data_IF_350351527600
#
_entry.id   IF_350351527600
#
_cell.length_a   1.000
_cell.length_b   1.000
_cell.length_c   1.000
_cell.angle_alpha   90.00
_cell.angle_beta   90.00
_cell.angle_gamma   90.00
#
_symmetry.space_group_name_H-M   'P 1'
#
loop_
_entity.id
_entity.type
_entity.pdbx_description
1 polymer ?
#
# COMPACT_ATOMS: atom_id res chain seq x y z
N UNK A 1 1.61 26.06 -10.88
CA UNK A 1 2.52 24.30 -10.21
C UNK A 1 1.60 23.97 -9.59
N UNK A 2 0.98 23.07 -9.93
CA UNK A 2 -0.11 21.71 -9.05
C UNK A 2 0.71 20.94 -8.27
N UNK A 3 0.67 21.04 -6.74
CA UNK A 3 0.70 20.69 -5.96
C UNK A 3 1.03 19.41 -6.05
N UNK A 4 1.51 18.67 -6.08
CA UNK A 4 1.60 17.09 -6.75
C UNK A 4 1.40 16.31 -5.02
N UNK A 5 0.88 15.11 -4.63
CA UNK A 5 1.38 14.25 -3.86
C UNK A 5 2.04 13.23 -4.70
N UNK A 6 3.48 13.00 -4.20
CA UNK A 6 3.97 12.74 -5.14
C UNK A 6 3.79 10.87 -5.23
N UNK A 7 3.53 10.19 -6.20
CA UNK A 7 3.60 8.51 -6.07
C UNK A 7 4.31 8.00 -5.48
N UNK A 8 3.88 7.24 -4.17
CA UNK A 8 5.24 6.35 -3.27
C UNK A 8 5.85 5.67 -4.49
N UNK A 9 5.61 5.58 -5.36
CA UNK A 9 6.62 4.72 -7.00
C UNK A 9 8.03 5.83 -7.16
N UNK A 10 7.37 6.92 -7.30
CA UNK A 10 8.55 8.53 -7.44
C UNK A 10 9.69 8.92 -6.22
N UNK A 11 9.77 8.23 -5.30
CA UNK A 11 10.23 9.01 -4.05
C UNK A 11 11.90 7.72 -4.03
N UNK A 12 11.85 7.24 -4.74
CA UNK A 12 12.98 5.98 -4.85
C UNK A 12 13.94 6.19 -5.96
N UNK A 13 15.33 7.20 -5.80
CA UNK A 13 16.64 6.87 -6.39
C UNK A 13 17.63 7.10 -5.90
N UNK A 14 17.69 6.94 -4.73
CA UNK A 14 18.79 7.78 -3.72
C UNK A 14 18.67 7.09 -2.53
N UNK A 15 19.48 5.81 -1.99
CA UNK A 15 20.30 5.67 -0.94
C UNK A 15 19.13 5.23 0.37
N UNK A 16 18.75 3.69 0.26
CA UNK A 16 18.97 2.81 1.61
C UNK A 16 19.55 1.58 1.24
N UNK A 17 20.64 1.47 1.63
CA UNK A 17 21.07 0.13 1.36
C UNK A 17 21.40 -0.50 2.95
N UNK A 18 20.09 -1.05 3.40
CA UNK A 18 20.08 -1.92 4.53
C UNK A 18 19.77 -3.46 3.46
N UNK A 19 20.32 -4.31 2.73
CA UNK A 19 19.91 -5.30 2.40
C UNK A 19 19.66 -6.45 3.08
N UNK A 20 18.56 -6.91 2.98
CA UNK A 20 18.06 -8.46 3.84
C UNK A 20 18.57 -9.63 3.02
N UNK A 21 20.09 -10.33 3.91
CA UNK A 21 20.47 -11.45 3.16
C UNK A 21 19.65 -12.48 3.05
N UNK A 22 18.57 -12.82 2.69
CA UNK A 22 17.76 -14.46 2.24
C UNK A 22 18.64 -15.46 2.62
N UNK A 23 18.83 -15.69 3.64
CA UNK A 23 19.77 -17.68 3.18
C UNK A 23 19.29 -18.88 3.65
N UNK A 24 19.31 -19.53 2.58
CA UNK A 24 18.97 -21.06 2.41
C UNK A 24 19.70 -21.78 3.52
N UNK A 25 19.61 -22.32 4.72
CA UNK A 25 19.96 -23.43 5.59
C UNK A 25 20.55 -24.61 4.64
N UNK A 26 21.89 -25.09 4.93
CA UNK A 26 21.76 -26.53 4.44
C UNK A 26 21.55 -27.99 5.05
N UNK A 27 20.90 -28.97 4.26
CA UNK A 27 20.73 -30.45 4.78
C UNK A 27 22.06 -30.49 5.78
N UNK A 28 21.73 -31.05 6.73
CA UNK A 28 22.85 -32.17 7.20
C UNK A 28 23.22 -33.35 6.77
N UNK A 29 24.12 -33.69 5.77
CA UNK A 29 24.37 -34.71 5.60
C UNK A 29 25.36 -35.87 5.96
N UNK A 30 25.21 -36.76 6.47
CA UNK A 30 25.81 -37.75 7.67
C UNK A 30 26.77 -38.41 7.04
N UNK A 31 27.89 -38.19 8.02
CA UNK A 31 28.99 -39.01 7.20
C UNK A 31 29.54 -39.86 8.38
N UNK A 32 30.02 -41.12 8.09
CA UNK A 32 29.71 -42.13 8.24
C UNK A 32 31.46 -42.52 9.15
N UNK A 33 31.33 -43.41 10.08
CA UNK A 33 32.59 -44.09 10.76
C UNK A 33 33.45 -44.43 10.01
N UNK A 34 34.28 -44.88 10.05
CA UNK A 34 35.24 -45.62 10.38
C UNK A 34 36.82 -45.75 10.93
N UNK A 35 36.78 -46.25 11.96
CA UNK A 35 37.95 -47.34 12.13
C UNK A 35 37.74 -47.70 13.66
N UNK A 36 38.47 -49.06 14.34
CA UNK A 36 38.55 -49.89 15.12
C UNK A 36 39.69 -50.30 14.75
N UNK A 37 40.65 -51.08 16.11
CA UNK A 37 40.28 -51.60 17.87
C UNK A 37 41.96 -50.97 18.19
N UNK A 38 42.13 -50.69 19.09
CA UNK A 38 42.77 -51.63 20.72
C UNK A 38 44.13 -52.06 20.93
N UNK A 39 45.16 -52.41 21.83
CA UNK A 39 45.17 -51.77 23.05
C UNK A 39 46.33 -52.10 23.51
N UNK A 40 46.67 -51.19 24.70
CA UNK A 40 47.28 -51.69 26.01
C UNK A 40 48.13 -51.26 27.02
N UNK A 41 48.36 -51.41 27.97
CA UNK A 41 48.61 -51.44 29.66
C UNK A 41 49.23 -49.88 29.91
N UNK A 42 48.40 -49.74 31.65
CA UNK A 42 48.91 -49.85 32.85
C UNK A 42 50.44 -48.47 32.88
N UNK A 43 50.24 -47.66 33.76
CA UNK A 43 49.84 -47.91 35.21
C UNK A 43 50.15 -46.10 36.03
N UNK A 44 49.20 -46.07 37.08
CA UNK A 44 49.99 -45.26 38.49
C UNK A 44 49.48 -43.93 38.11
N UNK A 45 49.44 -43.36 39.65
CA UNK A 45 47.98 -42.50 40.17
C UNK A 45 48.57 -41.21 40.24
N UNK A 46 47.76 -40.15 40.47
CA UNK A 46 47.63 -38.91 41.69
C UNK A 46 46.37 -37.95 41.08
N UNK A 47 45.27 -37.88 41.85
CA UNK A 47 45.11 -36.89 42.57
C UNK A 47 44.01 -35.68 41.24
N UNK A 48 43.11 -34.99 41.70
CA UNK A 48 42.40 -34.40 41.45
C UNK A 48 41.17 -34.43 40.63
N UNK A 49 39.65 -34.11 41.41
CA UNK A 49 38.59 -33.70 41.65
C UNK A 49 38.15 -33.29 39.77
N UNK A 50 36.78 -33.71 39.94
CA UNK A 50 35.59 -33.42 39.58
C UNK A 50 34.19 -34.05 39.16
N UNK A 51 33.28 -33.87 40.51
CA UNK A 51 31.95 -35.06 40.03
C UNK A 51 31.77 -34.27 38.52
N UNK A 52 31.22 -35.10 37.11
CA UNK A 52 30.64 -35.08 36.44
C UNK A 52 29.01 -35.79 36.63
N UNK A 53 27.95 -35.07 37.22
CA UNK A 53 26.69 -35.77 37.26
C UNK A 53 26.29 -35.29 35.60
N UNK A 54 26.27 -36.63 35.20
CA UNK A 54 25.95 -37.25 33.53
C UNK A 54 23.89 -36.33 34.07
N UNK A 55 23.44 -35.59 33.16
CA UNK A 55 22.56 -34.78 32.86
C UNK A 55 21.50 -35.71 32.07
N UNK A 56 21.05 -36.91 31.86
CA UNK A 56 20.11 -37.19 30.94
C UNK A 56 18.57 -36.35 30.47
N UNK A 57 19.73 -35.90 29.24
CA UNK A 57 18.86 -34.65 28.12
C UNK A 57 17.24 -35.62 27.44
N UNK A 58 16.61 -35.26 29.01
CA UNK A 58 15.05 -35.72 27.93
C UNK A 58 14.56 -34.85 27.07
N UNK A 59 14.75 -35.06 26.00
CA UNK A 59 13.76 -34.91 24.69
C UNK A 59 13.02 -34.38 25.04
N UNK A 60 12.86 -32.93 25.01
CA UNK A 60 12.05 -31.78 25.13
C UNK A 60 10.66 -31.73 24.00
N UNK A 61 9.81 -32.78 24.36
CA UNK A 61 8.39 -32.98 23.15
C UNK A 61 8.18 -31.31 22.70
N UNK A 62 8.31 -31.45 21.36
CA UNK A 62 7.94 -30.39 20.63
C UNK A 62 6.96 -29.23 21.00
N UNK A 63 6.82 -28.70 22.40
CA UNK A 63 5.85 -28.01 22.77
C UNK A 63 4.97 -26.98 21.79
N UNK A 64 4.04 -27.25 20.71
CA UNK A 64 3.56 -26.38 20.31
C UNK A 64 2.49 -25.36 21.14
N UNK A 65 2.65 -23.43 20.64
CA UNK A 65 1.99 -22.78 21.27
C UNK A 65 0.23 -22.27 19.85
N UNK A 66 -0.53 -22.69 20.37
CA UNK A 66 -1.38 -22.51 19.38
C UNK A 66 -2.00 -20.64 20.15
N UNK A 67 -2.79 -19.88 19.70
CA UNK A 67 -3.05 -18.33 19.92
C UNK A 67 -5.15 -18.32 19.61
N UNK A 68 -5.42 -18.21 20.15
CA UNK A 68 -6.80 -18.02 19.82
C UNK A 68 -6.98 -16.31 19.48
N UNK A 69 -7.42 -15.84 18.79
CA UNK A 69 -7.79 -14.28 18.11
C UNK A 69 -8.87 -13.81 17.28
N UNK A 70 -10.10 -13.32 17.38
CA UNK A 70 -10.27 -13.01 19.32
C UNK A 70 -10.59 -13.53 20.37
N UNK A 71 -10.38 -13.17 21.13
CA UNK A 71 -11.62 -14.09 22.00
C UNK A 71 -12.69 -12.91 23.01
N UNK A 72 -13.34 -13.64 23.49
CA UNK A 72 -14.55 -13.06 24.04
C UNK A 72 -14.36 -12.98 26.09
N UNK A 73 -13.91 -12.48 26.74
CA UNK A 73 -13.31 -13.20 27.66
C UNK A 73 -14.90 -13.68 28.71
N UNK A 74 -16.00 -12.77 28.29
CA UNK A 74 -17.34 -12.30 28.99
C UNK A 74 -18.42 -13.52 28.77
N UNK A 75 -18.12 -13.98 27.51
CA UNK A 75 -19.03 -15.25 26.54
C UNK A 75 -18.72 -16.52 27.23
N UNK A 76 -20.24 -17.04 27.63
CA UNK A 76 -20.26 -18.52 28.38
C UNK A 76 -19.55 -19.67 27.94
N UNK A 77 -19.53 -19.93 26.34
CA UNK A 77 -18.51 -20.56 25.86
C UNK A 77 -17.15 -20.50 26.19
N UNK A 78 -16.50 -19.44 26.44
CA UNK A 78 -15.22 -18.93 26.41
C UNK A 78 -14.78 -19.07 28.04
N UNK A 79 -15.41 -18.92 29.11
CA UNK A 79 -15.47 -19.04 29.97
C UNK A 79 -16.02 -20.90 30.68
N UNK A 80 -16.61 -21.40 29.91
CA UNK A 80 -16.78 -23.07 29.92
C UNK A 80 -15.07 -23.70 30.06
N UNK A 81 -14.73 -22.78 28.41
CA UNK A 81 -13.08 -23.81 27.49
C UNK A 81 -12.04 -23.33 29.15
N UNK A 82 -12.71 -21.81 29.90
CA UNK A 82 -10.87 -21.51 30.66
C UNK A 82 -11.40 -22.52 31.60
N UNK A 83 -12.14 -23.30 32.16
CA UNK A 83 -12.27 -23.82 32.98
C UNK A 83 -11.62 -25.73 33.06
N UNK A 84 -11.36 -25.89 31.43
CA UNK A 84 -11.52 -27.07 31.35
C UNK A 84 -9.82 -27.46 30.41
N UNK A 85 -9.40 -26.10 29.59
CA UNK A 85 -8.53 -26.19 29.42
C UNK A 85 -7.70 -24.76 29.66
N UNK A 86 -5.94 -26.04 29.59
CA UNK A 86 -4.87 -24.51 29.61
C UNK A 86 -4.85 -23.82 28.98
N UNK A 87 -5.71 -22.68 29.30
CA UNK A 87 -5.62 -21.56 28.52
C UNK A 87 -4.65 -20.19 29.35
N UNK A 88 -4.09 -19.03 28.95
CA UNK A 88 -3.52 -17.95 29.51
C UNK A 88 -4.56 -17.19 28.38
N UNK A 89 -4.94 -16.14 29.12
CA UNK A 89 -5.70 -14.71 28.69
C UNK A 89 -4.61 -13.51 27.93
N UNK A 90 -4.53 -12.94 27.38
CA UNK A 90 -4.02 -11.57 27.36
C UNK A 90 -4.73 -10.28 26.88
N UNK A 91 -4.52 -9.35 27.13
CA UNK A 91 -5.14 -8.10 26.54
C UNK A 91 -4.09 -6.94 26.30
N UNK A 92 -3.80 -6.45 24.76
CA UNK A 92 -3.24 -5.95 24.54
C UNK A 92 -3.60 -4.95 23.09
N UNK A 93 -2.67 -3.98 22.68
CA UNK A 93 -3.06 -3.45 21.86
C UNK A 93 -1.84 -2.86 21.25
N UNK A 94 -1.74 -2.68 19.71
CA UNK A 94 -0.02 -2.60 19.36
C UNK A 94 0.17 -1.24 19.14
N UNK A 95 1.76 -1.51 19.15
CA UNK A 95 2.53 0.09 19.80
C UNK A 95 2.60 1.20 18.58
N UNK A 96 2.33 1.10 17.42
CA UNK A 96 2.53 1.71 16.32
C UNK A 96 1.62 3.05 16.78
N UNK A 97 1.94 4.50 16.05
CA UNK A 97 1.16 5.32 16.40
C UNK A 97 -0.48 5.12 16.18
N UNK A 98 -1.08 5.74 16.28
CA UNK A 98 -2.66 5.70 16.11
C UNK A 98 -3.44 4.40 16.06
N UNK A 99 -2.77 3.61 16.94
CA UNK A 99 -3.15 2.22 16.69
C UNK A 99 -3.80 1.75 18.25
N UNK A 100 -3.86 2.64 19.37
CA UNK A 100 -4.07 2.48 20.65
C UNK A 100 -5.56 2.01 20.80
N UNK A 101 -6.65 2.07 19.59
CA UNK A 101 -8.25 1.88 19.66
C UNK A 101 -8.10 0.41 18.94
N UNK A 102 -7.05 -0.68 19.09
CA UNK A 102 -7.34 -1.92 18.37
C UNK A 102 -6.83 -2.64 19.69
N UNK A 103 -7.44 -2.39 20.68
CA UNK A 103 -7.30 -3.35 21.65
C UNK A 103 -7.92 -4.74 21.66
N UNK A 104 -7.28 -5.45 21.90
CA UNK A 104 -8.00 -6.87 21.91
C UNK A 104 -7.68 -8.09 22.81
N UNK A 105 -8.61 -8.89 23.37
CA UNK A 105 -8.58 -10.14 23.77
C UNK A 105 -8.14 -11.14 23.41
N UNK A 106 -7.07 -11.82 23.00
CA UNK A 106 -6.67 -13.12 22.57
C UNK A 106 -5.81 -14.35 23.79
N UNK A 107 -6.31 -15.62 23.83
CA UNK A 107 -6.04 -16.54 24.22
C UNK A 107 -4.58 -17.62 23.45
N UNK A 108 -3.53 -18.19 24.69
CA UNK A 108 -2.55 -18.54 24.32
C UNK A 108 -2.97 -19.96 25.14
N UNK A 109 -2.21 -21.08 24.17
CA UNK A 109 -2.92 -22.69 24.79
C UNK A 109 -1.30 -23.19 24.43
N UNK A 110 -0.42 -23.93 25.48
CA UNK A 110 -0.60 -24.64 26.93
C UNK A 110 -0.81 -23.11 27.65
N UNK A 111 -1.51 -22.47 28.55
CA UNK A 111 -1.23 -21.00 29.12
C UNK A 111 -0.10 -21.11 30.24
N UNK A 112 -0.25 -22.29 30.30
CA UNK A 112 0.69 -22.91 31.80
C UNK A 112 2.38 -22.60 31.34
N UNK A 113 2.55 -22.82 30.15
CA UNK A 113 3.91 -23.11 29.75
C UNK A 113 4.25 -22.08 28.89
N UNK A 114 3.35 -20.76 28.42
CA UNK A 114 3.06 -19.68 28.39
C UNK A 114 3.80 -18.94 29.66
N UNK A 115 3.39 -19.00 30.30
CA UNK A 115 3.39 -18.03 31.75
C UNK A 115 4.78 -18.92 32.34
N UNK A 116 5.41 -19.61 32.07
CA UNK A 116 6.66 -20.18 32.94
C UNK A 116 7.85 -19.68 31.85
N UNK A 117 7.31 -18.95 30.70
CA UNK A 117 8.42 -18.59 29.82
C UNK A 117 9.07 -17.41 30.20
N UNK A 118 10.38 -17.40 30.13
CA UNK A 118 11.17 -15.59 30.92
C UNK A 118 11.03 -14.74 29.49
N UNK A 119 10.19 -13.46 29.90
CA UNK A 119 10.37 -12.61 28.96
C UNK A 119 11.09 -11.43 28.89
N UNK A 120 11.35 -10.84 27.67
CA UNK A 120 12.80 -10.43 27.22
C UNK A 120 11.67 -9.25 26.55
N UNK A 121 12.86 -7.78 26.67
CA UNK A 121 12.09 -6.80 25.74
C UNK A 121 12.99 -6.59 24.31
N UNK A 122 13.84 -7.27 24.27
CA UNK A 122 14.88 -7.97 23.05
C UNK A 122 15.10 -9.20 22.59
N UNK A 123 15.34 -9.50 21.79
CA UNK A 123 16.25 -10.64 21.41
C UNK A 123 17.59 -10.43 20.01
N UNK A 124 18.99 -11.01 20.44
CA UNK A 124 19.94 -10.89 19.62
C UNK A 124 19.81 -12.62 18.63
N UNK A 125 20.26 -12.57 17.28
CA UNK A 125 20.46 -13.39 16.78
C UNK A 125 21.70 -13.26 16.49
N UNK A 126 22.96 -14.19 16.12
CA UNK A 126 24.51 -14.20 15.93
C UNK A 126 24.87 -14.90 14.51
N UNK A 127 23.92 -15.49 14.08
CA UNK A 127 23.96 -16.23 12.59
C UNK A 127 22.52 -15.75 11.80
N UNK A 128 22.93 -15.26 10.80
CA UNK A 128 23.78 -15.12 9.72
C UNK A 128 25.03 -13.70 10.14
N UNK A 129 23.93 -13.08 10.61
CA UNK A 129 24.51 -11.19 10.99
C UNK A 129 24.27 -11.24 11.99
N UNK A 130 24.89 -10.35 13.18
CA UNK A 130 24.51 -10.09 14.75
C UNK A 130 23.55 -8.90 14.40
N UNK A 131 22.42 -9.66 14.83
CA UNK A 131 21.07 -8.89 14.26
C UNK A 131 20.29 -8.39 16.02
N UNK A 132 19.73 -7.30 16.55
CA UNK A 132 18.87 -7.79 17.33
C UNK A 132 17.38 -6.64 16.89
N UNK A 133 16.92 -7.18 17.56
CA UNK A 133 15.28 -7.30 17.59
C UNK A 133 14.76 -6.66 18.66
N UNK A 134 13.66 -5.81 18.82
CA UNK A 134 13.06 -5.29 20.56
C UNK A 134 11.88 -5.20 20.25
N UNK A 135 10.49 -5.02 21.00
CA UNK A 135 9.04 -4.75 21.22
C UNK A 135 9.02 -3.49 20.61
N UNK A 136 8.19 -3.46 19.10
CA UNK A 136 7.79 -2.17 18.70
C UNK A 136 8.63 -2.36 17.53
N UNK A 137 9.59 -2.91 16.64
CA UNK A 137 10.09 -3.01 15.72
C UNK A 137 9.03 -4.11 14.80
N UNK A 138 9.39 -3.71 13.13
CA UNK A 138 8.01 -4.18 12.24
C UNK A 138 9.41 -5.27 11.49
N UNK A 139 8.46 -6.45 11.50
CA UNK A 139 9.76 -7.56 10.90
C UNK A 139 8.75 -8.09 9.45
N UNK A 140 10.00 -8.51 8.20
CA UNK A 140 9.42 -9.75 7.89
C UNK A 140 9.17 -11.06 7.67
N UNK A 141 8.45 -11.59 7.95
CA UNK A 141 8.50 -13.25 8.31
C UNK A 141 8.32 -14.00 7.46
N UNK A 142 9.44 -14.91 6.92
CA UNK A 142 8.81 -16.31 6.06
C UNK A 142 7.35 -17.05 6.44
N UNK A 143 7.07 -16.91 5.14
CA UNK A 143 5.39 -17.54 5.18
C UNK A 143 5.88 -19.22 4.80
N UNK A 144 6.83 -19.76 3.87
CA UNK A 144 7.27 -21.07 3.62
C UNK A 144 8.60 -21.55 4.24
N UNK A 145 8.20 -22.63 4.22
CA UNK A 145 9.28 -23.60 4.98
C UNK A 145 9.77 -24.78 4.05
N UNK A 146 10.88 -25.22 3.65
CA UNK A 146 12.26 -23.89 3.18
C UNK A 146 12.25 -22.62 2.64
N UNK A 147 13.16 -21.85 3.01
CA UNK A 147 12.78 -20.31 2.24
C UNK A 147 13.12 -20.17 0.65
N UNK A 148 12.06 -19.57 -0.01
CA UNK A 148 12.32 -19.60 -1.44
C UNK A 148 13.64 -18.69 -1.82
N UNK A 149 14.73 -18.85 -2.37
CA UNK A 149 15.90 -18.54 -3.01
C UNK A 149 15.32 -17.34 -3.24
N UNK A 150 16.25 -16.01 -3.13
CA UNK A 150 16.41 -14.74 -3.15
C UNK A 150 15.91 -14.51 -4.65
N UNK A 151 15.94 -13.58 -4.93
CA UNK A 151 15.59 -12.91 -5.94
C UNK A 151 17.36 -12.42 -6.47
N UNK A 152 17.24 -12.29 -7.82
CA UNK A 152 19.01 -11.40 -8.37
C UNK A 152 18.52 -9.92 -7.88
N UNK A 153 19.78 -9.47 -7.53
CA UNK A 153 20.37 -8.05 -7.48
C UNK A 153 19.81 -7.15 -7.98
N UNK A 154 19.41 -7.77 -9.63
CA UNK A 154 18.61 -7.29 -10.66
C UNK A 154 17.10 -7.25 -10.93
N UNK A 155 17.00 -7.71 -9.86
CA UNK A 155 15.27 -7.97 -10.01
C UNK A 155 14.70 -6.27 -9.75
N UNK A 156 13.34 -6.05 -10.41
CA UNK A 156 12.87 -4.63 -10.45
C UNK A 156 11.91 -4.77 -9.16
N UNK A 157 11.60 -3.69 -8.83
CA UNK A 157 10.70 -3.29 -8.00
C UNK A 157 9.93 -3.87 -7.79
N UNK A 158 8.89 -4.47 -9.04
CA UNK A 158 7.89 -5.13 -9.01
C UNK A 158 8.09 -6.56 -8.90
N UNK A 159 9.01 -7.12 -9.08
CA UNK A 159 9.28 -8.25 -8.87
C UNK A 159 9.99 -8.90 -7.49
N UNK A 160 10.35 -7.99 -6.98
CA UNK A 160 10.54 -7.93 -5.42
C UNK A 160 9.19 -7.28 -4.64
N UNK A 161 8.70 -6.65 -5.21
CA UNK A 161 7.04 -6.58 -4.28
C UNK A 161 6.28 -7.76 -4.49
N UNK A 162 6.68 -8.73 -5.72
CA UNK A 162 5.55 -9.60 -6.17
C UNK A 162 5.88 -10.72 -4.98
N UNK A 163 7.60 -10.97 -5.01
CA UNK A 163 8.34 -12.11 -4.09
C UNK A 163 8.03 -12.13 -2.48
N UNK A 164 7.92 -10.56 -2.41
CA UNK A 164 7.31 -10.07 -0.74
C UNK A 164 6.13 -9.97 -0.62
N UNK A 165 5.12 -10.26 -1.68
CA UNK A 165 3.82 -10.50 -1.26
C UNK A 165 3.65 -12.05 -1.17
N UNK A 166 4.47 -12.77 -1.89
CA UNK A 166 4.39 -14.46 -2.28
C UNK A 166 4.73 -15.22 -0.63
N UNK A 167 6.14 -14.57 -0.31
CA UNK A 167 6.58 -15.49 0.11
C UNK A 167 6.50 -14.87 1.83
N UNK A 168 6.70 -13.46 2.40
CA UNK A 168 6.72 -12.68 3.44
C UNK A 168 5.21 -12.23 4.19
N UNK A 169 5.12 -12.98 5.53
CA UNK A 169 4.44 -11.74 6.00
C UNK A 169 4.79 -10.78 6.89
N UNK A 170 4.43 -9.83 7.49
CA UNK A 170 4.40 -8.48 7.81
C UNK A 170 3.73 -8.80 9.34
N UNK A 171 4.53 -8.54 10.36
CA UNK A 171 4.03 -8.18 11.73
C UNK A 171 5.28 -7.13 12.35
N UNK A 172 4.39 -6.59 13.72
CA UNK A 172 4.98 -5.74 14.74
C UNK A 172 5.25 -7.05 15.80
N UNK A 173 6.41 -6.79 16.33
CA UNK A 173 6.80 -7.45 17.47
C UNK A 173 6.53 -6.73 19.20
N UNK A 174 5.65 -7.69 19.80
CA UNK A 174 4.77 -7.09 20.55
C UNK A 174 6.15 -7.72 21.96
N UNK A 175 6.55 -8.67 22.06
CA UNK A 175 7.51 -9.37 23.12
C UNK A 175 7.97 -10.59 22.65
N UNK A 176 9.35 -10.85 23.30
CA UNK A 176 9.74 -11.55 23.56
C UNK A 176 9.77 -12.45 24.75
N UNK A 177 9.48 -13.70 24.38
CA UNK A 177 9.61 -15.04 25.47
C UNK A 177 10.53 -16.26 25.14
N UNK A 178 11.31 -16.79 26.35
CA UNK A 178 12.43 -18.00 25.78
C UNK A 178 11.69 -19.46 26.64
N UNK A 179 12.25 -20.50 25.94
CA UNK A 179 12.39 -21.73 27.00
C UNK A 179 13.73 -21.58 27.09
N UNK A 180 14.62 -21.60 26.60
CA UNK A 180 15.96 -21.83 26.29
C UNK A 180 16.66 -20.54 25.23
N UNK A 181 17.50 -20.54 25.09
CA UNK A 181 18.71 -19.68 23.88
C UNK A 181 18.64 -19.46 22.91
N UNK A 182 17.91 -21.34 22.46
CA UNK A 182 17.88 -21.89 21.15
C UNK A 182 16.24 -21.82 21.04
N UNK A 183 15.62 -22.02 21.84
CA UNK A 183 13.79 -21.55 21.87
C UNK A 183 13.25 -20.63 22.14
N UNK A 184 13.15 -19.67 21.42
CA UNK A 184 12.66 -18.07 21.54
C UNK A 184 11.61 -17.71 21.07
N UNK A 185 10.71 -17.77 21.52
CA UNK A 185 8.56 -17.21 20.89
C UNK A 185 8.72 -15.64 20.98
N UNK A 186 8.33 -15.20 19.78
CA UNK A 186 7.78 -13.86 19.62
C UNK A 186 6.27 -13.99 19.53
N UNK A 187 5.54 -12.87 20.11
CA UNK A 187 4.60 -12.25 20.01
C UNK A 187 4.22 -11.21 18.89
N UNK A 188 3.58 -11.50 18.10
CA UNK A 188 3.57 -10.17 16.80
C UNK A 188 1.98 -10.05 17.04
N UNK A 189 1.95 -8.67 16.18
CA UNK A 189 0.71 -8.09 15.62
C UNK A 189 0.75 -8.32 14.13
N UNK A 190 0.11 -8.83 13.43
CA UNK A 190 -0.21 -8.74 12.06
C UNK A 190 -0.39 -7.71 11.52
N UNK A 191 0.48 -7.13 10.04
CA UNK A 191 0.22 -5.97 9.22
C UNK A 191 0.10 -6.73 8.13
N UNK A 192 -1.56 -6.52 7.10
CA UNK A 192 -1.53 -7.69 6.57
C UNK A 192 -1.29 -6.74 4.57
N UNK A 193 -1.31 -7.74 3.45
CA UNK A 193 -1.28 -7.05 2.79
C UNK A 193 -2.92 -6.93 2.45
N UNK A 194 -3.22 -6.40 1.20
CA UNK A 194 -4.59 -5.72 1.26
C UNK A 194 -5.46 -6.98 0.48
N UNK A 195 -4.31 -7.46 -0.37
CA UNK A 195 -5.29 -8.53 -0.94
C UNK A 195 -5.53 -10.07 -0.13
N UNK A 196 -4.56 -10.11 1.24
CA UNK A 196 -5.10 -10.88 2.50
C UNK A 196 -6.07 -10.53 3.60
N UNK A 197 -6.26 -9.58 2.94
CA UNK A 197 -7.96 -8.87 3.89
C UNK A 197 -8.73 -9.67 3.55
N UNK A 198 -9.87 -10.30 4.60
CA UNK A 198 -11.49 -11.01 4.07
C UNK A 198 -12.50 -10.12 3.24
N UNK A 199 -12.16 -9.12 3.56
CA UNK A 199 -12.61 -8.03 2.20
C UNK A 199 -12.29 -8.04 0.79
N UNK A 200 -10.86 -8.16 0.47
CA UNK A 200 -9.78 -8.33 -0.14
C UNK A 200 -9.44 -6.69 -0.86
N UNK A 201 -8.37 -6.68 -1.23
CA UNK A 201 -8.38 -5.17 -1.86
C UNK A 201 -9.20 -4.21 -2.03
N UNK A 202 -9.12 -3.01 -1.76
CA UNK A 202 -10.11 -1.91 -1.87
C UNK A 202 -8.85 -1.00 -3.17
N UNK A 203 -10.25 -0.97 -4.23
CA UNK A 203 -9.72 -0.12 -4.99
C UNK A 203 -9.26 1.66 -5.42
N UNK A 204 -8.60 1.84 -3.69
CA UNK A 204 -7.93 3.10 -3.10
C UNK A 204 -6.62 2.46 -2.71
N UNK A 205 -6.38 1.17 -2.10
CA UNK A 205 -5.42 1.10 -1.56
C UNK A 205 -4.09 0.81 -2.70
N UNK A 206 -2.80 1.06 -2.24
CA UNK A 206 -1.88 1.14 -2.89
C UNK A 206 -1.38 -0.58 -3.12
N UNK A 207 -0.16 -0.22 -4.36
CA UNK A 207 0.68 -1.62 -4.36
C UNK A 207 1.34 -2.14 -3.63
N UNK A 208 1.86 -0.96 -2.77
CA UNK A 208 3.13 -1.31 -1.80
C UNK A 208 2.28 -0.86 -0.34
N UNK A 209 1.39 -0.95 -0.18
CA UNK A 209 0.25 -0.72 0.83
C UNK A 209 0.46 -1.89 1.77
N UNK A 210 0.44 -2.07 3.05
CA UNK A 210 -0.12 -2.50 4.17
C UNK A 210 -1.09 -1.52 4.97
N UNK A 211 -2.12 -2.75 5.65
CA UNK A 211 -3.18 -2.49 7.07
C UNK A 211 -2.58 -3.36 7.95
N UNK A 212 -2.45 -2.77 9.12
CA UNK A 212 -1.95 -2.49 10.41
C UNK A 212 -3.16 -3.21 11.19
N UNK A 213 -2.77 -4.59 11.72
CA UNK A 213 -4.37 -5.73 12.34
C UNK A 213 -3.73 -5.51 14.24
N UNK A 214 -5.07 -5.40 14.53
CA UNK A 214 -5.12 -6.10 15.79
C UNK A 214 -5.00 -8.06 16.22
N UNK A 215 -4.75 -8.37 15.15
CA UNK A 215 -4.05 -9.46 14.85
C UNK A 215 -3.06 -10.25 15.96
N UNK A 216 -3.04 -10.80 17.04
CA UNK A 216 -2.23 -11.49 17.39
C UNK A 216 -1.88 -12.97 17.28
N UNK A 217 -0.92 -13.00 17.00
CA UNK A 217 -0.01 -14.37 17.05
C UNK A 217 1.27 -14.70 17.60
N UNK A 218 1.52 -16.37 17.82
CA UNK A 218 3.04 -16.12 18.72
C UNK A 218 3.62 -17.12 17.53
N UNK A 219 4.67 -16.83 16.76
CA UNK A 219 5.61 -17.11 16.20
C UNK A 219 7.18 -17.72 17.08
N UNK A 220 7.89 -18.61 16.31
CA UNK A 220 9.32 -18.74 16.46
C UNK A 220 10.13 -17.60 16.06
N UNK A 221 10.86 -17.25 17.13
CA UNK A 221 12.04 -16.18 16.25
C UNK A 221 12.86 -16.72 14.79
N UNK A 222 13.53 -17.79 15.27
CA UNK A 222 13.72 -18.26 13.72
C UNK A 222 12.99 -18.08 12.50
N UNK A 223 11.77 -17.45 12.63
CA UNK A 223 10.65 -17.31 11.47
C UNK A 223 11.49 -16.35 10.58
N UNK A 224 11.54 -15.24 11.63
CA UNK A 224 11.95 -13.71 11.08
C UNK A 224 12.90 -13.71 10.38
N UNK A 225 13.15 -13.05 9.04
CA UNK A 225 13.83 -13.23 8.35
C UNK A 225 14.25 -11.81 8.26
N UNK A 226 13.95 -10.45 8.55
CA UNK A 226 14.81 -9.15 8.78
C UNK A 226 13.61 -8.26 9.14
N UNK A 227 14.07 -7.06 9.62
CA UNK A 227 13.57 -5.90 9.86
C UNK A 227 12.96 -5.58 8.45
N UNK A 228 11.70 -4.78 9.08
CA UNK A 228 10.88 -4.22 7.76
C UNK A 228 10.85 -2.56 8.30
N UNK A 229 11.52 -1.73 7.46
CA UNK A 229 11.41 -0.20 7.12
C UNK A 229 9.88 0.17 6.15
N UNK A 230 9.09 0.43 7.57
CA UNK A 230 7.31 0.84 6.93
C UNK A 230 7.22 1.94 7.60
N UNK A 231 6.94 2.84 6.59
CA UNK A 231 6.48 4.17 7.05
C UNK A 231 5.02 4.55 7.48
N UNK A 232 4.86 5.02 8.46
CA UNK A 232 3.37 5.41 8.90
C UNK A 232 2.97 6.60 7.97
N UNK A 233 1.84 6.56 7.36
CA UNK A 233 1.33 7.43 6.66
C UNK A 233 0.56 8.42 7.11
N UNK A 234 0.69 9.46 7.66
CA UNK A 234 -0.72 10.68 7.88
C UNK A 234 -1.33 11.07 6.84
N UNK A 235 -2.68 11.14 6.59
CA UNK A 235 -3.32 12.13 5.37
C UNK A 235 -3.68 12.64 6.24
N UNK A 236 -3.59 13.45 7.40
CA UNK A 236 -4.12 14.66 7.58
C UNK A 236 -2.56 15.79 7.17
N UNK A 237 -1.35 14.84 7.03
CA UNK A 237 -0.50 15.96 7.23
C UNK A 237 -0.33 16.58 6.07
N UNK A 238 -0.89 17.77 5.26
CA UNK A 238 -0.35 18.34 3.94
C UNK A 238 1.23 18.99 3.61
N UNK A 239 2.22 18.50 4.44
CA UNK A 239 3.54 19.45 4.30
C UNK A 239 3.91 18.83 3.43
N UNK A 240 3.57 17.79 2.57
CA UNK A 240 4.43 17.16 1.62
C UNK A 240 5.55 16.98 1.97
N UNK A 241 6.14 16.80 3.44
CA UNK A 241 7.38 16.13 4.23
C UNK A 241 7.45 14.56 4.48
N UNK A 242 5.94 14.04 4.52
CA UNK A 242 6.13 12.62 4.65
C UNK A 242 6.57 12.17 3.23
N UNK A 243 7.72 11.09 3.68
CA UNK A 243 8.60 10.63 2.48
C UNK A 243 8.19 9.10 2.82
N UNK A 244 7.62 8.59 1.68
CA UNK A 244 6.76 6.89 2.04
C UNK A 244 8.08 6.29 1.92
N UNK A 245 8.60 5.36 2.92
CA UNK A 245 9.05 4.05 2.45
C UNK A 245 8.93 2.98 1.26
N UNK A 246 9.54 2.39 1.14
CA UNK A 246 9.49 1.13 0.26
C UNK A 246 8.14 0.26 0.53
N UNK A 247 7.82 0.43 1.76
CA UNK A 247 6.28 -0.21 2.44
C UNK A 247 5.92 0.89 2.88
N UNK A 248 4.44 1.03 2.92
CA UNK A 248 3.67 2.10 4.34
C UNK A 248 2.58 1.62 4.65
N UNK A 249 1.82 2.13 5.44
CA UNK A 249 0.53 1.74 6.15
C UNK A 249 -0.30 3.46 6.66
N UNK A 250 -1.49 2.85 6.33
CA UNK A 250 -2.40 4.13 6.79
C UNK A 250 -3.68 3.84 7.73
N UNK A 251 -4.13 2.86 6.81
CA UNK A 251 -5.36 2.20 7.45
C UNK A 251 -4.99 0.98 8.23
N UNK A 252 -5.72 0.85 9.27
CA UNK A 252 -6.09 -0.08 10.16
C UNK A 252 -7.33 -1.49 10.00
N UNK A 253 -6.69 -2.27 10.33
CA UNK A 253 -8.05 -3.60 10.38
C UNK A 253 -8.10 -3.91 12.11
N UNK A 254 -9.54 -4.14 12.27
CA UNK A 254 -9.76 -4.64 13.48
C UNK A 254 -10.71 -5.98 13.32
N UNK A 255 -9.91 -7.07 13.77
CA UNK A 255 -10.75 -8.81 13.60
C UNK A 255 -12.28 -8.72 14.40
N UNK A 256 -11.72 -8.07 15.52
CA UNK A 256 -13.20 -7.86 16.33
C UNK A 256 -14.19 -7.33 15.85
N UNK A 257 -14.54 -6.47 14.69
CA UNK A 257 -15.50 -5.87 13.98
C UNK A 257 -15.86 -6.77 13.15
N UNK A 258 -15.44 -7.90 12.78
CA UNK A 258 -15.25 -8.96 11.46
C UNK A 258 -16.46 -9.74 11.67
N UNK A 259 -16.81 -9.91 13.23
CA UNK A 259 -17.76 -10.89 13.38
C UNK A 259 -19.07 -9.64 13.37
N UNK A 260 -19.25 -8.47 13.87
CA UNK A 260 -20.03 -7.64 14.39
C UNK A 260 -20.64 -6.41 13.24
N UNK A 261 -19.48 -6.16 12.80
CA UNK A 261 -19.84 -4.91 11.77
C UNK A 261 -19.01 -5.08 10.95
N UNK A 262 -18.41 -5.79 9.98
CA UNK A 262 -17.48 -5.94 8.87
C UNK A 262 -17.08 -4.45 8.31
N UNK A 263 -18.24 -3.94 7.59
CA UNK A 263 -18.14 -2.50 7.21
C UNK A 263 -17.27 -1.54 7.93
N UNK A 264 -17.51 -1.85 9.03
CA UNK A 264 -16.20 -1.06 10.09
C UNK A 264 -15.09 -1.91 10.98
N UNK A 265 -14.90 -3.00 10.10
CA UNK A 265 -13.71 -3.36 9.99
C UNK A 265 -12.09 -3.08 9.40
N UNK A 266 -12.73 -1.98 8.55
CA UNK A 266 -11.18 -0.94 8.02
C UNK A 266 -11.01 0.40 9.20
N UNK A 267 -10.14 0.83 9.58
CA UNK A 267 -10.37 2.44 10.05
C UNK A 267 -10.84 3.32 8.18
N UNK A 268 -11.32 4.32 9.12
CA UNK A 268 -12.01 5.28 8.26
C UNK A 268 -10.68 5.84 6.97
N UNK A 269 -10.58 6.24 6.45
CA UNK A 269 -9.27 7.65 5.57
C UNK A 269 -10.26 8.49 5.20
N UNK A 270 -8.89 9.23 4.89
CA UNK A 270 -9.69 11.05 4.53
C UNK A 270 -10.45 10.91 3.43
N UNK A 271 -11.37 11.76 2.94
CA UNK A 271 -11.98 12.14 1.42
C UNK A 271 -11.78 12.71 0.86
N UNK A 272 -11.79 12.77 -0.04
CA UNK A 272 -11.41 13.51 -0.91
C UNK A 272 -11.66 13.98 -2.13
N UNK A 273 -11.74 15.34 -2.70
CA UNK A 273 -12.56 15.26 -4.36
C UNK A 273 -13.96 15.55 -3.86
N UNK A 274 -14.69 16.19 -4.80
CA UNK A 274 -16.15 16.34 -4.80
C UNK A 274 -16.79 15.19 -4.96
N UNK A 275 -16.45 13.90 -5.42
CA UNK A 275 -17.03 12.33 -5.28
C UNK A 275 -17.08 11.75 -3.81
N UNK A 276 -15.99 12.36 -2.43
CA UNK A 276 -15.83 12.11 -1.22
C UNK A 276 -15.14 10.22 -1.53
N UNK A 277 -14.65 9.98 -2.24
CA UNK A 277 -13.37 9.08 -2.67
C UNK A 277 -12.24 9.42 -1.72
N UNK A 278 -11.18 8.05 -1.46
CA UNK A 278 -10.58 8.14 -0.63
C UNK A 278 -9.33 8.56 -1.95
N UNK A 279 -7.82 8.67 -1.07
CA UNK A 279 -6.53 8.60 -2.21
C UNK A 279 -6.48 7.44 -2.66
N UNK A 280 -6.01 7.20 -3.43
CA UNK A 280 -4.89 5.74 -4.16
C UNK A 280 -3.45 6.85 -4.71
N UNK A 281 -2.43 6.26 -3.87
CA UNK A 281 -1.30 6.99 -3.79
C UNK A 281 -0.19 6.25 -5.31
N UNK A 282 -0.46 5.68 -5.81
CA UNK A 282 -0.46 4.83 -7.58
C UNK A 282 -1.20 5.93 -8.56
N UNK A 283 -2.02 6.58 -8.40
CA UNK A 283 -2.85 7.30 -8.93
C UNK A 283 -2.79 9.25 -8.64
N UNK A 284 -2.47 10.24 -9.28
CA UNK A 284 -2.14 11.29 -9.47
C UNK A 284 -3.64 12.11 -8.79
N UNK A 285 -3.31 13.33 -8.01
CA UNK A 285 -4.01 13.95 -7.19
C UNK A 285 -3.59 15.39 -7.57
N UNK A 286 -4.90 16.26 -7.89
CA UNK A 286 -4.80 17.58 -8.32
C UNK A 286 -4.66 18.61 -7.38
N UNK A 287 -4.20 19.14 -6.96
CA UNK A 287 -5.10 20.44 -5.52
C UNK A 287 -5.09 21.48 -6.68
N UNK A 288 -6.22 22.59 -6.06
CA UNK A 288 -6.21 23.21 -6.52
C UNK A 288 -5.71 24.60 -5.38
N UNK A 289 -5.00 25.23 -5.59
CA UNK A 289 -4.01 26.64 -5.67
C UNK A 289 -5.29 27.83 -4.87
N UNK A 290 -6.29 27.48 -5.69
CA UNK A 290 -7.30 29.03 -5.21
C UNK A 290 -7.17 29.08 -3.65
N UNK A 291 -7.20 30.73 -3.31
CA UNK A 291 -7.17 30.48 -1.72
C UNK A 291 -8.24 30.06 -1.12
N UNK A 292 -8.91 29.99 0.02
CA UNK A 292 -9.80 28.95 0.11
C UNK A 292 -10.59 27.78 -0.51
N UNK A 293 -9.86 27.37 -1.66
CA UNK A 293 -10.59 26.25 -2.20
C UNK A 293 -9.97 24.92 -1.59
N UNK A 294 -8.53 24.71 -1.74
CA UNK A 294 -7.41 23.55 -1.20
C UNK A 294 -8.04 22.40 -2.02
N UNK A 295 -9.18 22.30 -2.76
CA UNK A 295 -9.67 20.58 -2.60
C UNK A 295 -8.55 19.68 -3.79
N UNK A 296 -8.12 18.19 -3.51
CA UNK A 296 -7.84 17.52 -4.24
C UNK A 296 -8.70 17.03 -5.05
N UNK A 297 -8.36 16.99 -6.42
CA UNK A 297 -9.01 16.15 -6.92
C UNK A 297 -8.95 14.72 -8.01
N UNK A 298 -9.50 13.73 -8.04
CA UNK A 298 -8.78 12.74 -8.51
C UNK A 298 -8.74 13.13 -10.26
N UNK A 299 -7.50 11.99 -10.27
CA UNK A 299 -7.37 12.44 -11.92
C UNK A 299 -8.59 11.56 -13.19
N UNK A 300 -9.25 10.60 -12.30
CA UNK A 300 -10.51 9.85 -13.24
C UNK A 300 -11.54 11.29 -12.88
N UNK A 301 -11.95 11.82 -12.10
CA UNK A 301 -12.92 12.71 -11.51
C UNK A 301 -12.89 14.07 -12.71
N UNK A 302 -11.47 14.87 -12.33
CA UNK A 302 -11.07 15.45 -14.10
C UNK A 302 -10.88 14.84 -15.15
N UNK A 303 -10.78 13.38 -15.75
CA UNK A 303 -10.99 13.29 -16.96
C UNK A 303 -12.67 13.04 -17.27
N UNK A 304 -13.50 12.53 -16.34
CA UNK A 304 -14.95 12.49 -16.44
C UNK A 304 -15.32 13.91 -17.12
N UNK A 305 -15.01 14.95 -16.07
CA UNK A 305 -15.42 16.41 -16.67
C UNK A 305 -15.17 16.75 -17.76
N UNK A 306 -13.61 16.70 -17.90
CA UNK A 306 -13.51 16.97 -19.47
C UNK A 306 -14.14 16.48 -20.48
N UNK A 307 -14.49 14.98 -20.27
CA UNK A 307 -14.95 14.45 -21.42
C UNK A 307 -16.52 14.58 -21.55
N UNK A 308 -17.09 15.22 -20.31
CA UNK A 308 -18.44 15.79 -20.73
C UNK A 308 -18.37 16.90 -21.02
N UNK A 309 -17.81 18.22 -21.16
CA UNK A 309 -17.29 19.21 -21.08
C UNK A 309 -17.36 19.12 -22.71
N UNK A 310 -16.28 18.48 -23.18
CA UNK A 310 -15.94 18.43 -24.86
C UNK A 310 -16.65 17.64 -25.23
N UNK A 311 -17.64 16.73 -25.05
CA UNK A 311 -18.72 16.16 -25.43
C UNK A 311 -19.82 17.19 -25.91
N UNK A 312 -20.38 18.11 -24.66
CA UNK A 312 -21.76 19.21 -24.88
C UNK A 312 -20.85 20.03 -26.50
N UNK A 313 -19.68 20.39 -26.22
CA UNK A 313 -18.78 21.15 -27.44
C UNK A 313 -18.99 20.52 -28.39
N UNK A 314 -18.66 19.93 -28.73
CA UNK A 314 -18.47 18.64 -30.21
C UNK A 314 -20.38 18.54 -30.63
N UNK A 315 -21.35 18.23 -29.52
CA UNK A 315 -22.46 18.63 -30.47
C UNK A 315 -22.39 19.36 -30.70
N UNK A 316 -22.24 20.57 -30.19
CA UNK A 316 -22.56 22.12 -30.38
C UNK A 316 -21.91 22.35 -31.82
N UNK A 317 -20.66 21.58 -31.89
CA UNK A 317 -19.36 21.89 -33.43
C UNK A 317 -18.33 23.15 -33.23
N UNK A 318 -18.42 23.08 -31.38
CA UNK A 318 -17.72 24.14 -31.05
C UNK A 318 -16.93 23.90 -30.16
N UNK A 319 -16.03 22.55 -30.20
CA UNK A 319 -14.96 21.67 -29.77
C UNK A 319 -13.55 22.08 -30.30
N UNK A 320 -12.62 22.62 -29.77
CA UNK A 320 -11.85 23.89 -30.02
C UNK A 320 -10.53 23.19 -29.28
N UNK A 321 -9.73 23.85 -28.91
CA UNK A 321 -8.23 23.77 -28.20
C UNK A 321 -8.96 24.60 -27.19
N UNK A 322 -9.00 24.56 -25.86
CA UNK A 322 -8.75 25.29 -24.49
C UNK A 322 -7.54 26.19 -24.49
N UNK A 323 -6.08 25.44 -24.17
CA UNK A 323 -5.06 26.19 -24.50
C UNK A 323 -4.35 25.96 -25.52
N UNK A 324 -3.27 26.81 -25.37
CA UNK A 324 -1.97 27.08 -26.53
C UNK A 324 -0.99 25.87 -26.65
N UNK A 325 -0.72 25.19 -27.58
CA UNK A 325 0.12 24.23 -27.82
C UNK A 325 1.48 25.09 -27.26
N UNK A 326 2.21 25.04 -26.37
CA UNK A 326 3.75 25.57 -26.25
C UNK A 326 3.80 24.94 -27.54
N UNK A 327 5.30 25.90 -28.02
CA UNK A 327 5.08 25.33 -30.25
C UNK A 327 6.39 24.02 -30.08
N UNK A 328 7.11 23.29 -28.26
CA UNK A 328 8.20 22.91 -28.44
C UNK A 328 7.76 21.54 -28.64
N UNK A 329 6.75 21.15 -28.84
CA UNK A 329 6.24 19.58 -29.58
C UNK A 329 6.01 19.04 -30.85
N UNK A 330 6.67 20.09 -31.97
CA UNK A 330 5.93 19.75 -32.92
C UNK A 330 6.70 18.85 -33.97
N UNK A 331 6.57 17.40 -33.89
CA UNK A 331 6.77 16.16 -34.60
C UNK A 331 6.78 16.79 -35.94
N UNK A 332 7.88 16.43 -36.19
CA UNK A 332 8.61 16.28 -37.66
C UNK A 332 7.76 16.56 -38.57
N UNK A 333 6.71 15.82 -38.83
CA UNK A 333 5.06 15.91 -39.94
C UNK A 333 4.09 17.12 -39.86
N UNK A 334 4.40 17.90 -38.71
CA UNK A 334 3.73 19.01 -38.15
C UNK A 334 4.20 20.19 -39.04
N UNK A 335 5.07 20.57 -39.52
CA UNK A 335 6.44 21.54 -40.30
C UNK A 335 6.47 21.77 -41.51
N UNK A 336 5.87 20.63 -41.81
CA UNK A 336 5.73 20.57 -43.45
C UNK A 336 4.39 21.44 -43.93
N UNK A 337 3.58 20.79 -43.08
CA UNK A 337 2.03 21.85 -44.00
C UNK A 337 1.46 23.17 -43.20
N UNK A 338 2.16 23.92 -42.42
CA UNK A 338 2.19 24.97 -41.87
C UNK A 338 2.62 26.16 -43.00
N UNK A 339 3.61 25.71 -43.72
CA UNK A 339 4.46 26.55 -44.91
C UNK A 339 3.91 26.92 -46.23
N UNK A 340 3.05 26.05 -46.13
CA UNK A 340 2.23 26.04 -47.79
C UNK A 340 0.57 26.59 -47.62
N UNK A 341 0.23 27.71 -47.07
CA UNK A 341 -1.23 28.72 -46.70
C UNK A 341 -1.31 29.89 -46.96
N UNK A 342 -0.30 31.30 -46.77
CA UNK A 342 -0.32 32.52 -47.47
C UNK A 342 -0.75 32.53 -48.94
N UNK A 343 -2.25 33.72 -48.14
CA UNK A 343 -2.45 34.78 -49.44
C UNK A 343 -4.00 34.55 -49.37
N UNK A 344 -4.66 35.74 -49.20
CA UNK A 344 -5.81 36.29 -49.56
C UNK A 344 -7.05 36.55 -48.25
N UNK A 345 -7.11 37.94 -47.96
CA UNK A 345 -8.37 38.32 -47.66
C UNK A 345 -8.85 39.34 -46.09
N UNK A 346 -8.22 40.39 -45.93
CA UNK A 346 -9.09 41.20 -44.93
C UNK A 346 -10.45 41.71 -45.72
N UNK A 347 -11.08 41.78 -44.24
CA UNK A 347 -12.38 42.60 -44.04
C UNK A 347 -13.20 42.52 -42.45
N UNK A 348 -13.50 43.59 -42.08
CA UNK A 348 -13.83 44.19 -40.83
C UNK A 348 -15.34 43.93 -40.72
N UNK A 349 -15.51 44.09 -39.27
CA UNK A 349 -17.26 44.18 -39.01
C UNK A 349 -17.78 43.89 -37.44
N UNK A 350 -17.58 45.09 -36.48
CA UNK A 350 -18.26 45.01 -35.09
C UNK A 350 -19.36 45.18 -35.17
N UNK A 351 -20.25 44.29 -34.04
CA UNK A 351 -21.00 44.91 -33.11
C UNK A 351 -22.05 44.49 -31.97
N UNK A 352 -21.68 44.55 -30.85
CA UNK A 352 -22.65 43.95 -29.57
C UNK A 352 -23.61 44.40 -29.56
N UNK A 353 -24.88 43.44 -29.29
CA UNK A 353 -25.68 43.62 -27.82
C UNK A 353 -26.18 42.36 -26.69
N UNK A 354 -26.05 43.37 -25.31
CA UNK A 354 -26.16 42.81 -23.64
C UNK A 354 -27.83 42.46 -24.04
N UNK A 355 -28.41 41.33 -22.88
CA UNK A 355 -29.12 41.52 -21.70
C UNK A 355 -29.42 40.15 -20.93
N UNK A 356 -29.37 40.18 -19.73
CA UNK A 356 -29.51 40.58 -18.53
C UNK A 356 -29.80 39.59 -17.76
N UNK A 357 -30.16 39.67 -16.45
CA UNK A 357 -30.24 39.26 -15.40
C UNK A 357 -31.50 38.39 -14.70
N UNK A 358 -31.44 37.01 -14.40
CA UNK A 358 -32.10 36.91 -12.87
C UNK A 358 -31.77 35.73 -12.19
N UNK A 359 -31.81 36.43 -10.67
CA UNK A 359 -31.31 35.74 -9.86
C UNK A 359 -32.70 35.01 -9.47
N UNK A 360 -32.52 33.54 -9.23
CA UNK A 360 -32.83 33.37 -7.04
C UNK A 360 -32.94 32.00 -7.19
N UNK A 361 -32.46 31.56 -5.81
CA UNK A 361 -32.89 30.80 -4.52
C UNK A 361 -32.48 29.51 -4.61
N UNK A 362 -31.80 29.13 -3.80
CA UNK A 362 -31.74 27.72 -3.22
C UNK A 362 -32.99 27.42 -2.02
N UNK A 363 -33.26 26.11 -1.99
CA UNK A 363 -33.62 25.45 -0.42
C UNK A 363 -32.72 24.45 -0.49
N UNK A 364 -31.90 23.69 1.10
CA UNK A 364 -31.84 22.68 1.67
C UNK A 364 -32.49 21.48 1.11
N UNK A 365 -32.02 20.17 0.40
CA UNK A 365 -32.47 18.95 1.62
C UNK A 365 -31.67 17.68 1.49
N UNK A 366 -31.47 17.48 2.35
CA UNK A 366 -31.21 15.79 3.15
C UNK A 366 -30.74 14.69 1.99
N UNK A 367 -29.43 14.42 3.25
CA UNK A 367 -28.65 13.02 3.29
C UNK A 367 -29.55 12.43 2.08
N UNK A 368 -28.92 11.64 0.76
CA UNK A 368 -29.53 10.93 0.10
C UNK A 368 -28.47 10.16 -0.13
N UNK A 369 -28.20 8.50 0.04
CA UNK A 369 -27.24 8.16 -0.91
C UNK A 369 -26.98 8.03 -1.75
N UNK A 370 -25.23 8.39 -2.08
CA UNK A 370 -25.02 7.99 -3.44
C UNK A 370 -25.11 6.38 -3.66
N UNK A 371 -26.32 6.11 -4.34
CA UNK A 371 -27.08 5.09 -5.39
C UNK A 371 -26.06 5.35 -6.71
N UNK A 372 -25.10 4.56 -6.48
CA UNK A 372 -24.33 4.22 -8.03
C UNK A 372 -25.91 3.88 -8.90
N UNK A 373 -25.80 5.29 -9.48
CA UNK A 373 -26.89 5.02 -10.65
C UNK A 373 -26.37 4.07 -11.62
N UNK A 374 -28.12 2.97 -11.85
CA UNK A 374 -27.78 2.24 -12.94
C UNK A 374 -26.68 2.63 -14.01
N UNK A 375 -26.33 1.62 -14.87
CA UNK A 375 -25.23 2.35 -16.02
C UNK A 375 -26.01 2.79 -17.08
N UNK A 376 -26.50 3.70 -17.29
CA UNK A 376 -26.47 4.44 -18.66
C UNK A 376 -24.75 4.47 -18.93
N UNK A 377 -24.82 4.01 -20.19
CA UNK A 377 -23.46 4.25 -21.03
C UNK A 377 -23.37 5.79 -21.27
N UNK A 378 -22.64 6.28 -21.03
CA UNK A 378 -22.35 7.67 -21.38
C UNK A 378 -22.39 7.76 -22.84
N UNK A 379 -22.96 8.81 -23.29
CA UNK A 379 -23.38 9.10 -25.02
C UNK A 379 -22.21 9.52 -25.75
N UNK A 380 -20.92 9.70 -25.22
CA UNK A 380 -19.64 9.70 -25.53
C UNK A 380 -19.04 8.51 -25.37
N UNK A 381 -19.70 7.72 -24.75
CA UNK A 381 -18.21 6.39 -24.59
C UNK A 381 -18.03 5.94 -25.63
N UNK A 382 -16.77 5.38 -25.88
CA UNK A 382 -16.01 5.16 -27.33
C UNK A 382 -15.68 6.21 -28.19
N UNK A 383 -16.56 7.65 -28.23
CA UNK A 383 -16.53 8.51 -29.58
C UNK A 383 -15.45 9.21 -28.70
N UNK A 384 -15.40 9.39 -27.62
CA UNK A 384 -14.42 10.53 -27.07
C UNK A 384 -13.54 10.25 -25.85
N UNK A 385 -12.27 10.20 -25.91
CA UNK A 385 -11.54 9.76 -24.82
C UNK A 385 -10.94 10.95 -24.07
N UNK A 386 -10.46 11.22 -22.58
CA UNK A 386 -10.33 12.18 -22.26
C UNK A 386 -8.75 11.67 -21.80
N UNK A 387 -7.49 12.35 -21.38
CA UNK A 387 -5.97 11.84 -20.75
C UNK A 387 -5.69 12.97 -19.88
N UNK A 388 -5.37 12.66 -19.17
CA UNK A 388 -4.00 13.68 -18.38
C UNK A 388 -2.93 13.43 -18.86
N UNK A 389 -1.91 13.82 -19.95
CA UNK A 389 -0.49 13.48 -19.61
C UNK A 389 0.62 14.10 -18.83
N UNK A 390 1.75 13.62 -18.35
CA UNK A 390 2.59 14.68 -17.68
C UNK A 390 3.56 14.61 -18.89
N UNK A 391 4.06 15.49 -18.73
CA UNK A 391 5.22 16.25 -19.72
C UNK A 391 6.27 16.93 -18.58
N UNK A 392 7.44 16.15 -18.70
CA UNK A 392 9.02 16.90 -17.96
C UNK A 392 9.28 17.95 -18.41
N UNK A 393 9.36 19.07 -18.12
CA UNK A 393 10.41 20.09 -18.39
C UNK A 393 11.51 19.98 -17.82
N UNK A 394 12.68 20.81 -18.41
CA UNK A 394 13.57 21.06 -17.91
C UNK A 394 13.62 21.75 -16.41
N UNK A 395 14.40 21.32 -15.59
CA UNK A 395 14.27 21.70 -14.31
C UNK A 395 13.66 20.92 -13.14
N UNK A 396 13.35 19.55 -14.00
CA UNK A 396 12.75 18.89 -12.65
C UNK A 396 10.84 19.42 -12.77
N UNK A 397 10.35 20.34 -13.17
CA UNK A 397 9.38 21.03 -13.40
C UNK A 397 8.35 20.03 -14.08
N UNK A 398 7.35 18.62 -13.64
CA UNK A 398 6.40 18.31 -14.54
C UNK A 398 5.21 19.36 -14.74
N UNK A 399 4.99 19.78 -15.74
CA UNK A 399 3.36 19.98 -16.91
C UNK A 399 2.21 19.13 -16.85
N UNK A 400 1.55 19.50 -16.56
CA UNK A 400 0.39 18.38 -16.66
C UNK A 400 -0.49 18.84 -17.72
N UNK A 401 -0.68 18.09 -18.62
CA UNK A 401 -1.86 18.31 -19.86
C UNK A 401 -2.92 17.53 -20.36
N UNK A 402 -4.04 18.20 -20.09
CA UNK A 402 -5.37 17.60 -20.85
C UNK A 402 -5.64 17.14 -22.22
N UNK A 403 -6.10 16.26 -22.76
CA UNK A 403 -6.21 16.39 -24.14
C UNK A 403 -7.44 15.56 -24.12
N UNK A 404 -8.21 15.70 -25.22
CA UNK A 404 -9.74 14.57 -25.60
C UNK A 404 -9.40 14.09 -26.96
N UNK A 405 -8.98 12.77 -27.35
CA UNK A 405 -9.31 12.35 -28.83
C UNK A 405 -10.42 12.32 -29.06
N UNK A 406 -10.80 11.93 -30.75
CA UNK A 406 -11.55 11.72 -31.23
C UNK A 406 -11.25 10.24 -31.65
N UNK A 407 -12.38 9.07 -31.37
CA UNK A 407 -12.45 7.61 -31.22
C UNK A 407 -13.30 7.17 -32.81
N UNK A 408 -14.08 8.03 -33.21
CA UNK A 408 -15.05 7.37 -34.39
C UNK A 408 -15.13 8.44 -35.75
N UNK A 409 -15.37 8.37 -36.69
CA UNK A 409 -15.09 9.06 -37.63
C UNK A 409 -16.77 10.24 -37.32
N UNK A 410 -16.07 11.33 -37.79
CA UNK A 410 -17.94 12.07 -38.06
C UNK A 410 -18.26 11.62 -39.47
N UNK A 411 -19.31 12.18 -39.46
CA UNK A 411 -20.28 11.80 -40.81
C UNK A 411 -20.01 12.68 -42.16
N UNK A 412 -19.25 14.12 -41.64
CA UNK A 412 -18.49 14.80 -42.61
C UNK A 412 -16.87 14.39 -42.76
N UNK A 413 -16.48 13.26 -42.63
CA UNK A 413 -15.37 12.96 -42.96
C UNK A 413 -15.55 12.38 -43.88
N UNK A 414 -16.22 12.03 -44.87
CA UNK A 414 -16.26 11.12 -46.22
C UNK A 414 -14.79 11.34 -46.87
N UNK A 415 -14.54 9.89 -47.13
CA UNK A 415 -13.18 10.04 -48.39
C UNK A 415 -12.00 9.99 -47.69
N UNK A 416 -11.42 9.20 -46.58
CA UNK A 416 -10.01 8.81 -46.38
C UNK A 416 -9.67 7.30 -46.32
N UNK A 417 -8.54 6.67 -46.71
CA UNK A 417 -8.73 5.18 -46.26
C UNK A 417 -8.40 4.80 -44.68
N UNK A 418 -7.95 5.73 -44.14
CA UNK A 418 -7.85 5.80 -43.04
C UNK A 418 -8.34 7.01 -41.98
N UNK A 419 -8.38 6.53 -40.91
CA UNK A 419 -9.35 7.47 -40.10
C UNK A 419 -8.18 8.44 -39.04
N UNK A 420 -8.27 9.44 -39.10
CA UNK A 420 -6.95 10.31 -38.75
C UNK A 420 -7.43 11.16 -36.87
N UNK A 421 -7.78 10.30 -35.93
CA UNK A 421 -8.07 10.92 -34.75
C UNK A 421 -8.01 12.39 -34.67
N UNK A 422 -8.58 13.10 -34.37
CA UNK A 422 -9.02 14.60 -34.05
C UNK A 422 -8.37 14.68 -32.61
N UNK A 423 -7.56 15.41 -32.18
CA UNK A 423 -7.13 15.72 -30.88
C UNK A 423 -6.91 17.49 -30.48
N UNK A 424 -7.67 17.15 -29.19
CA UNK A 424 -8.05 18.56 -28.57
C UNK A 424 -7.46 19.32 -27.45
N UNK A 425 -6.98 19.92 -26.74
CA UNK A 425 -5.93 20.74 -25.78
C UNK A 425 -6.90 21.19 -25.02
N UNK A 426 -7.32 20.30 -23.66
CA UNK A 426 -8.22 20.98 -22.93
C UNK A 426 -7.64 21.33 -21.48
N UNK A 427 -8.65 22.35 -20.70
CA UNK A 427 -7.99 22.94 -19.93
C UNK A 427 -8.63 22.12 -18.23
N UNK A 428 -7.39 21.71 -17.04
CA UNK A 428 -7.94 20.88 -16.46
C UNK A 428 -8.79 22.21 -15.35
N UNK A 429 -10.22 22.11 -14.69
CA UNK A 429 -10.46 22.84 -14.02
C UNK A 429 -10.66 22.12 -12.57
N UNK A 430 -10.44 22.89 -11.13
CA UNK A 430 -11.13 22.47 -10.32
C UNK A 430 -12.49 22.59 -10.00
N UNK A 431 -12.98 20.74 -9.81
CA UNK A 431 -14.58 20.34 -9.37
C UNK A 431 -15.25 20.94 -8.57
N UNK A 432 -14.65 22.36 -8.08
CA UNK A 432 -15.30 23.18 -6.76
C UNK A 432 -15.64 24.14 -7.10
N UNK A 433 -14.34 25.24 -7.22
CA UNK A 433 -14.50 26.22 -7.65
C UNK A 433 -13.86 26.56 -9.40
N UNK A 434 -13.95 25.81 -10.06
CA UNK A 434 -13.96 25.58 -11.24
C UNK A 434 -12.62 26.85 -12.08
N UNK A 435 -11.54 27.08 -10.75
CA UNK A 435 -10.75 27.74 -11.20
C UNK A 435 -9.40 26.99 -12.10
N UNK A 436 -8.52 27.11 -13.36
CA UNK A 436 -7.72 26.23 -13.74
C UNK A 436 -7.01 26.04 -12.41
N UNK A 437 -6.23 24.50 -12.86
CA UNK A 437 -5.63 23.89 -12.09
C UNK A 437 -4.02 23.32 -12.98
N UNK A 438 -4.12 24.30 -14.19
CA UNK A 438 -2.64 23.84 -15.17
C UNK A 438 -1.93 25.02 -14.89
#
# INVERSE_FOLDING_TARGET
MAGRKRKASEIDDGTSERRCSIKSSPSNKALMNHHSPQPSKKEDASEADELQETIETEASADTSIAVDCPVWPKSKRYLARLKREDLYTGHDAPSLPGTRRLEIDYAVKPGSFWLKLRQYKNARFKDPVDVTYSAGDIVYVNRRLPVPAPLSTDASTDERLAYDKENLWVGQIAEFRAASTNKVFVRVFWLYWPDELPMHRQPYHGNRELVMSNHVDIIEAQTIACHADISYWDEYDDSNKTVLDERYWRQTYDVTKMLTAPHLALSKLRKFCICGGYDNPGIDMFQCHMTGCGMWNHEQCLIADIEERAWEKFKAGLLGHETQETEEHKTFSQKVVEKVGHLVGKGIGVSEVQDEAHLDRIPSSSSKHAKLVAGHKKPWARKLEARITKVRKAEDETTHHAIVRQLVPTANTKAKPSFEPKIWNMEMKCLRCHHSLN
#
